data_IF_944030060038
#
_entry.id   IF_944030060038
#
_cell.length_a   1.000
_cell.length_b   1.000
_cell.length_c   1.000
_cell.angle_alpha   90.00
_cell.angle_beta   90.00
_cell.angle_gamma   90.00
#
_symmetry.space_group_name_H-M   'P 1'
#
loop_
_entity.id
_entity.type
_entity.pdbx_description
1 polymer ?
#
# COMPACT_ATOMS: atom_id res chain seq x y z
N UNK A 1 26.39 -5.78 -22.56
CA UNK A 1 24.98 -5.69 -22.54
C UNK A 1 24.83 -5.29 -20.67
N UNK A 2 24.76 -6.41 -20.37
CA UNK A 2 24.04 -6.73 -18.66
C UNK A 2 24.44 -5.51 -18.21
N UNK A 3 26.06 -5.44 -17.90
CA UNK A 3 26.23 -4.43 -17.22
C UNK A 3 25.96 -3.01 -17.41
N UNK A 4 25.52 -2.48 -18.62
CA UNK A 4 25.40 -1.28 -19.05
C UNK A 4 23.56 -1.04 -18.39
N UNK A 5 22.84 -2.69 -18.79
CA UNK A 5 21.16 -1.98 -18.39
C UNK A 5 20.94 -1.84 -17.14
N UNK A 6 22.19 -2.96 -16.26
CA UNK A 6 22.26 -2.39 -14.75
C UNK A 6 22.16 -1.12 -14.32
N UNK A 7 23.12 -0.54 -14.78
CA UNK A 7 24.06 0.73 -14.57
C UNK A 7 23.02 1.78 -15.15
N UNK A 8 22.14 1.55 -15.97
CA UNK A 8 21.22 2.25 -16.59
C UNK A 8 19.86 2.21 -16.13
N UNK A 9 19.72 1.19 -15.50
CA UNK A 9 18.46 1.38 -14.21
C UNK A 9 18.87 1.53 -13.38
N UNK A 10 20.24 1.43 -12.50
CA UNK A 10 20.43 2.65 -11.37
C UNK A 10 20.50 3.79 -11.45
N UNK A 11 20.84 4.03 -12.52
CA UNK A 11 20.51 5.82 -12.65
C UNK A 11 19.56 5.97 -13.14
N UNK A 12 19.05 5.57 -13.56
CA UNK A 12 17.41 5.98 -14.01
C UNK A 12 16.65 5.76 -12.43
N UNK A 13 16.95 5.28 -11.61
CA UNK A 13 16.00 4.71 -10.32
C UNK A 13 16.82 6.19 -9.69
N UNK A 14 18.18 6.27 -9.12
CA UNK A 14 18.12 6.94 -8.66
C UNK A 14 18.11 8.47 -9.20
N UNK A 15 18.05 8.90 -10.34
CA UNK A 15 17.43 10.29 -10.75
C UNK A 15 15.65 10.08 -10.39
N UNK A 16 15.23 8.84 -10.45
CA UNK A 16 13.42 9.10 -10.62
C UNK A 16 13.13 9.59 -8.90
N UNK A 17 14.09 8.78 -7.77
CA UNK A 17 14.25 8.58 -6.67
C UNK A 17 14.59 10.19 -5.70
N UNK A 18 15.55 10.68 -6.56
CA UNK A 18 16.47 11.71 -6.11
C UNK A 18 15.23 12.98 -6.97
N UNK A 19 14.98 12.96 -7.43
CA UNK A 19 13.76 13.95 -7.75
C UNK A 19 12.78 14.29 -6.77
N UNK A 20 12.08 12.96 -7.34
CA UNK A 20 10.75 12.77 -5.88
C UNK A 20 11.04 13.08 -4.12
N UNK A 21 12.28 12.98 -3.71
CA UNK A 21 13.01 13.26 -2.44
C UNK A 21 13.28 14.98 -2.52
N UNK A 22 14.02 15.35 -3.48
CA UNK A 22 13.95 17.32 -3.05
C UNK A 22 13.15 17.68 -4.14
N UNK A 23 11.85 17.35 -4.51
CA UNK A 23 10.83 17.67 -4.52
C UNK A 23 9.58 17.91 -3.34
N UNK A 24 10.07 16.75 -2.22
CA UNK A 24 9.53 16.51 -0.58
C UNK A 24 10.19 17.27 0.50
N UNK A 25 11.12 17.79 -0.34
CA UNK A 25 12.21 18.76 0.48
C UNK A 25 11.62 20.32 0.80
N UNK A 26 11.39 20.08 -0.73
CA UNK A 26 11.81 21.82 -0.91
C UNK A 26 9.69 22.37 -1.34
N UNK A 27 9.07 21.06 -2.11
CA UNK A 27 8.16 21.11 -2.57
C UNK A 27 6.61 21.59 -1.13
N UNK A 28 6.95 21.32 0.02
CA UNK A 28 6.45 21.16 1.57
C UNK A 28 5.42 22.80 1.50
N UNK A 29 5.62 23.77 1.22
CA UNK A 29 4.75 25.20 0.67
C UNK A 29 3.82 24.60 -0.48
N UNK A 30 3.81 24.07 -1.48
CA UNK A 30 3.19 23.80 -2.34
C UNK A 30 1.98 22.58 -2.07
N UNK A 31 1.94 21.75 -1.29
CA UNK A 31 1.13 21.00 -0.82
C UNK A 31 0.04 21.26 -0.23
N UNK A 32 -1.12 21.37 -1.04
CA UNK A 32 -2.63 22.25 -0.91
C UNK A 32 -3.59 21.04 0.21
N UNK A 33 -2.91 19.58 0.37
CA UNK A 33 -3.71 18.74 0.69
C UNK A 33 -3.95 18.77 2.52
N UNK A 34 -2.92 19.14 2.84
CA UNK A 34 -2.87 19.15 4.36
C UNK A 34 -3.72 20.09 4.93
N UNK A 35 -4.83 19.78 5.72
CA UNK A 35 -5.56 20.48 6.24
C UNK A 35 -4.70 21.18 7.50
N UNK A 36 -3.68 20.73 8.22
CA UNK A 36 -2.61 21.32 9.00
C UNK A 36 -1.28 21.28 8.68
N UNK A 37 -0.06 21.94 8.49
CA UNK A 37 0.84 22.00 8.02
C UNK A 37 1.50 21.22 9.06
N UNK A 38 3.21 20.57 8.61
CA UNK A 38 3.76 19.99 9.57
C UNK A 38 4.17 21.04 10.62
N UNK A 39 4.36 20.95 12.06
CA UNK A 39 5.24 21.49 12.62
C UNK A 39 6.58 21.91 12.19
N UNK A 40 7.20 20.70 11.71
CA UNK A 40 8.57 21.32 11.53
C UNK A 40 8.65 20.98 9.58
N UNK A 41 9.26 21.47 9.41
CA UNK A 41 9.64 22.01 7.62
C UNK A 41 10.31 19.75 7.33
N UNK A 42 10.53 19.70 6.58
CA UNK A 42 11.28 18.44 6.21
C UNK A 42 13.31 19.05 5.44
N UNK A 43 13.41 19.63 5.26
CA UNK A 43 14.59 20.09 5.57
C UNK A 43 14.86 19.93 6.50
N UNK A 44 14.32 20.58 7.68
CA UNK A 44 14.84 20.42 8.80
C UNK A 44 14.92 19.22 9.79
N UNK A 45 14.00 18.66 9.34
CA UNK A 45 13.95 17.16 9.61
C UNK A 45 14.97 16.25 9.01
N UNK A 46 15.34 16.51 7.72
CA UNK A 46 16.91 15.92 7.19
C UNK A 46 17.93 16.34 7.76
N UNK A 47 18.24 17.37 8.26
CA UNK A 47 19.34 18.02 8.91
C UNK A 47 19.69 17.43 10.26
N UNK A 48 18.32 16.86 11.17
CA UNK A 48 18.25 16.61 12.24
C UNK A 48 18.78 15.61 12.35
N UNK A 49 18.46 14.69 10.77
CA UNK A 49 19.12 13.26 10.95
C UNK A 49 20.41 13.49 10.63
N UNK A 50 21.02 14.30 10.02
CA UNK A 50 22.33 14.06 9.55
C UNK A 50 23.26 14.67 10.60
N UNK A 51 22.50 15.26 11.75
CA UNK A 51 23.18 15.65 12.93
C UNK A 51 23.04 14.48 13.80
N UNK A 52 22.08 13.73 14.06
CA UNK A 52 22.08 12.65 14.67
C UNK A 52 22.85 11.58 13.85
N UNK A 53 23.48 11.17 13.03
CA UNK A 53 23.86 10.14 11.96
C UNK A 53 25.11 10.58 12.55
N UNK A 54 25.86 12.08 12.46
CA UNK A 54 26.97 12.45 12.86
C UNK A 54 27.69 11.94 14.20
N UNK A 55 26.31 11.76 15.07
CA UNK A 55 26.59 11.99 16.35
C UNK A 55 27.26 10.81 16.75
N UNK A 56 26.12 9.67 16.55
CA UNK A 56 26.01 8.14 16.19
C UNK A 56 27.55 7.90 16.01
N UNK A 57 27.88 8.40 14.80
CA UNK A 57 29.07 7.61 14.26
C UNK A 57 29.99 8.09 14.80
N UNK A 58 30.80 9.67 15.26
CA UNK A 58 31.25 10.17 16.50
C UNK A 58 31.85 8.97 17.61
N UNK A 59 30.54 8.73 18.07
CA UNK A 59 30.26 8.13 19.18
C UNK A 59 31.20 6.42 19.26
N UNK A 60 30.55 5.71 17.90
CA UNK A 60 30.87 5.05 17.73
C UNK A 60 32.35 4.39 16.94
N UNK A 61 33.23 6.32 16.50
CA UNK A 61 34.73 5.55 16.41
C UNK A 61 35.31 6.10 17.79
N UNK A 62 34.51 6.35 18.83
CA UNK A 62 35.42 6.22 19.81
C UNK A 62 35.19 5.10 20.76
N UNK A 63 33.99 4.29 20.04
CA UNK A 63 33.63 3.16 21.09
C UNK A 63 34.30 2.09 20.40
N UNK A 64 34.99 2.17 19.50
CA UNK A 64 35.45 1.11 18.49
C UNK A 64 37.17 0.94 18.74
N UNK A 65 37.60 2.40 19.45
CA UNK A 65 38.63 2.28 20.02
C UNK A 65 38.84 1.50 21.14
N UNK A 66 37.73 1.02 21.81
CA UNK A 66 37.96 0.31 23.56
C UNK A 66 38.01 -1.11 23.22
N UNK A 67 38.01 -1.70 21.94
CA UNK A 67 37.54 -3.28 21.36
C UNK A 67 36.72 -4.28 22.94
N UNK A 68 35.12 -3.51 22.56
CA UNK A 68 34.11 -4.38 23.71
C UNK A 68 33.77 -5.61 22.38
N UNK A 69 34.01 -6.95 23.08
CA UNK A 69 33.23 -7.70 21.95
C UNK A 69 31.48 -7.16 21.56
N UNK A 70 31.56 -7.44 20.98
CA UNK A 70 30.45 -6.61 20.31
C UNK A 70 28.96 -7.88 20.63
N UNK A 71 28.02 -7.81 21.55
CA UNK A 71 27.66 -8.45 22.15
C UNK A 71 26.73 -8.87 20.94
N UNK A 72 26.13 -10.55 20.27
CA UNK A 72 25.78 -11.16 19.61
C UNK A 72 23.96 -10.97 20.01
N UNK A 73 23.22 -10.10 19.09
CA UNK A 73 21.74 -10.49 19.56
C UNK A 73 21.00 -11.29 18.87
N UNK A 74 20.04 -12.31 19.67
CA UNK A 74 19.21 -12.62 18.37
C UNK A 74 18.22 -12.28 17.83
N UNK A 75 18.55 -11.42 16.70
CA UNK A 75 17.66 -10.80 16.35
C UNK A 75 16.31 -11.60 15.66
N UNK A 76 16.14 -12.45 15.70
CA UNK A 76 15.35 -13.30 14.96
C UNK A 76 14.26 -13.48 16.31
N UNK A 77 14.64 -13.73 17.65
CA UNK A 77 14.01 -13.53 18.80
C UNK A 77 13.25 -12.36 19.14
N UNK A 78 14.27 -11.52 19.09
CA UNK A 78 13.10 -9.84 18.98
C UNK A 78 12.31 -9.64 18.11
N UNK A 79 12.60 -9.66 17.46
CA UNK A 79 11.72 -9.65 16.30
C UNK A 79 9.96 -10.38 16.11
N UNK A 80 10.86 -11.68 16.52
CA UNK A 80 9.17 -12.83 17.11
C UNK A 80 8.20 -11.97 18.40
N UNK A 81 9.11 -11.67 19.40
CA UNK A 81 8.45 -10.66 20.64
C UNK A 81 7.56 -9.78 19.95
N UNK A 82 8.73 -8.66 19.34
CA UNK A 82 8.07 -7.54 18.94
C UNK A 82 6.49 -7.63 18.22
N UNK A 83 6.67 -8.62 17.44
CA UNK A 83 5.45 -9.23 16.62
C UNK A 83 4.36 -9.30 17.48
N UNK A 84 4.88 -10.17 18.30
CA UNK A 84 3.68 -10.03 19.54
C UNK A 84 2.99 -8.71 20.25
N UNK A 85 4.14 -8.41 20.53
CA UNK A 85 3.92 -6.71 21.27
C UNK A 85 3.32 -6.02 20.47
N UNK A 86 3.51 -5.99 19.01
CA UNK A 86 3.02 -4.84 17.96
C UNK A 86 1.42 -5.25 18.14
N UNK A 87 1.17 -6.75 17.56
CA UNK A 87 0.14 -7.44 17.60
C UNK A 87 -1.08 -6.06 18.67
N UNK A 88 -0.84 -7.05 20.20
CA UNK A 88 -1.38 -6.30 21.09
C UNK A 88 -1.73 -4.84 21.43
N UNK A 89 -0.90 -3.75 20.55
CA UNK A 89 -0.79 -2.41 21.02
C UNK A 89 -1.81 -2.05 19.65
N UNK A 90 -1.41 -2.58 18.58
CA UNK A 90 -2.52 -2.57 17.31
C UNK A 90 -4.13 -2.78 17.74
N UNK A 91 -4.56 -3.59 18.59
CA UNK A 91 -5.79 -4.08 18.68
C UNK A 91 -6.37 -3.35 20.07
N UNK A 92 -5.47 -2.91 20.97
CA UNK A 92 -5.69 -2.13 21.82
C UNK A 92 -5.92 -0.71 21.17
N UNK A 93 -4.82 -0.27 20.26
CA UNK A 93 -5.51 1.23 19.89
C UNK A 93 -6.80 0.92 19.01
N UNK A 94 -6.81 -0.06 18.61
CA UNK A 94 -8.25 -0.02 17.64
C UNK A 94 -9.05 -0.05 18.40
N UNK A 95 -9.27 -0.88 19.72
CA UNK A 95 -10.37 -0.82 20.38
C UNK A 95 -10.73 0.68 21.15
N UNK A 96 -9.84 1.20 20.94
CA UNK A 96 -10.24 2.81 21.09
C UNK A 96 -9.97 3.80 20.18
N UNK A 97 -10.44 3.38 19.31
CA UNK A 97 -10.53 4.45 18.27
C UNK A 97 -11.28 4.17 16.87
N UNK A 98 -11.92 2.93 17.22
CA UNK A 98 -12.75 2.37 16.15
C UNK A 98 -13.62 3.01 15.23
N UNK A 99 -14.01 3.52 14.58
CA UNK A 99 -15.10 3.80 13.92
C UNK A 99 -15.81 3.62 12.64
N UNK A 100 -17.00 3.51 12.15
CA UNK A 100 -17.43 3.02 10.95
C UNK A 100 -16.78 4.21 9.73
N UNK A 101 -15.98 3.01 8.76
CA UNK A 101 -15.32 3.73 7.36
C UNK A 101 -16.51 4.03 6.85
N UNK A 102 -16.10 5.43 5.99
CA UNK A 102 -16.51 6.01 5.15
C UNK A 102 -15.97 5.62 3.53
N UNK A 103 -16.49 6.51 2.62
CA UNK A 103 -15.99 6.49 1.03
C UNK A 103 -16.34 5.21 0.78
N UNK A 104 -15.41 4.44 0.08
CA UNK A 104 -15.33 3.29 -0.74
C UNK A 104 -15.10 1.96 0.29
N UNK A 105 -14.82 2.37 1.19
CA UNK A 105 -14.67 1.41 2.22
C UNK A 105 -16.18 1.15 3.36
N UNK A 106 -16.55 2.50 3.82
CA UNK A 106 -17.73 1.85 4.33
C UNK A 106 -19.06 1.68 3.15
N UNK A 107 -18.92 2.21 1.99
CA UNK A 107 -20.03 1.36 0.93
C UNK A 107 -19.91 0.27 0.83
N UNK A 108 -18.99 -0.54 0.43
CA UNK A 108 -18.50 -2.34 0.51
C UNK A 108 -18.56 -2.49 1.63
N UNK A 109 -18.07 -2.11 2.78
CA UNK A 109 -18.83 -2.90 4.10
C UNK A 109 -20.28 -3.38 4.47
N UNK A 110 -21.02 -1.83 4.33
CA UNK A 110 -22.41 -1.69 4.26
C UNK A 110 -23.24 -2.57 3.29
N UNK A 111 -22.38 -2.59 2.04
CA UNK A 111 -22.76 -3.84 0.99
C UNK A 111 -22.63 -5.08 1.34
N UNK A 112 -21.75 -5.13 1.94
CA UNK A 112 -21.24 -6.95 2.36
C UNK A 112 -22.13 -7.08 3.39
N UNK A 113 -22.63 -6.07 4.83
CA UNK A 113 -24.04 -6.20 5.56
C UNK A 113 -25.27 -6.52 4.94
N UNK A 114 -25.91 -5.86 3.89
CA UNK A 114 -26.75 -6.30 3.22
C UNK A 114 -26.63 -7.75 2.42
N UNK A 115 -25.36 -7.99 2.10
CA UNK A 115 -25.20 -9.22 0.92
C UNK A 115 -25.62 -10.50 2.17
N UNK A 116 -25.14 -10.40 3.39
CA UNK A 116 -24.97 -11.10 4.05
C UNK A 116 -26.52 -11.65 4.96
N UNK A 117 -27.23 -10.61 4.76
CA UNK A 117 -29.15 -10.35 5.48
C UNK A 117 -29.39 -10.48 4.39
N UNK A 118 -28.95 -11.52 3.13
CA UNK A 118 -29.62 -12.07 2.22
C UNK A 118 -30.52 -11.18 1.39
N UNK A 119 -30.44 -9.50 1.05
CA UNK A 119 -30.84 -8.52 0.42
C UNK A 119 -29.97 -8.40 -0.56
N UNK A 120 -29.44 -9.64 -1.61
CA UNK A 120 -28.32 -9.39 -2.06
C UNK A 120 -28.68 -8.86 -3.44
N UNK A 121 -29.52 -8.44 -3.84
CA UNK A 121 -30.15 -7.67 -5.35
C UNK A 121 -29.76 -6.04 -5.07
N UNK A 122 -29.86 -5.51 -3.62
CA UNK A 122 -29.73 -4.19 -3.34
C UNK A 122 -28.12 -3.41 -3.15
N UNK A 123 -27.26 -4.73 -3.09
CA UNK A 123 -25.73 -4.18 -2.65
C UNK A 123 -25.27 -3.11 -4.07
N UNK A 124 -26.08 -3.53 -5.08
CA UNK A 124 -25.37 -2.51 -6.34
C UNK A 124 -26.07 -0.79 -6.51
N UNK A 125 -26.88 -0.78 -5.35
CA UNK A 125 -27.84 0.12 -5.24
C UNK A 125 -27.06 1.13 -3.78
N UNK A 126 -26.20 0.11 -2.99
CA UNK A 126 -25.28 0.73 -1.82
C UNK A 126 -24.07 1.08 -2.40
N UNK A 127 -23.13 0.48 -3.42
CA UNK A 127 -21.84 0.31 -3.99
C UNK A 127 -21.89 0.28 -5.22
N UNK A 128 -21.57 1.13 -6.13
CA UNK A 128 -21.42 0.96 -7.66
C UNK A 128 -20.86 0.04 -8.32
N UNK A 129 -20.75 -1.33 -7.94
CA UNK A 129 -20.16 -2.47 -8.10
C UNK A 129 -19.98 -2.33 -10.14
N UNK A 130 -21.40 -2.28 -10.67
CA UNK A 130 -20.83 -1.79 -12.04
C UNK A 130 -20.05 -1.14 -12.33
N UNK A 131 -19.64 -0.17 -12.11
CA UNK A 131 -18.60 1.17 -12.41
C UNK A 131 -16.93 0.38 -11.84
N UNK A 132 -17.01 0.06 -10.84
CA UNK A 132 -16.06 -0.73 -9.78
C UNK A 132 -16.23 -2.32 -9.49
N UNK A 133 -16.16 -3.06 -10.36
CA UNK A 133 -16.13 -4.65 -10.50
C UNK A 133 -14.89 -4.82 -9.70
N UNK A 134 -13.64 -5.09 -9.46
CA UNK A 134 -12.47 -4.61 -8.58
C UNK A 134 -12.61 -4.73 -7.16
N UNK A 135 -13.80 -4.11 -6.78
CA UNK A 135 -14.52 -4.79 -5.31
C UNK A 135 -15.39 -5.64 -4.96
N UNK A 136 -15.39 -6.31 -5.94
CA UNK A 136 -16.30 -7.50 -5.71
C UNK A 136 -15.78 -8.50 -4.84
N UNK A 137 -14.74 -9.05 -5.12
CA UNK A 137 -13.36 -9.96 -4.10
C UNK A 137 -13.47 -9.21 -2.47
N UNK A 138 -13.22 -7.77 -2.74
CA UNK A 138 -13.31 -7.37 -0.90
C UNK A 138 -14.38 -7.69 -0.44
N UNK A 139 -15.48 -7.35 -1.19
CA UNK A 139 -17.11 -7.06 -0.55
C UNK A 139 -17.12 -9.13 -0.17
N UNK A 140 -17.32 -9.83 -1.05
CA UNK A 140 -16.95 -11.43 -0.43
C UNK A 140 -16.22 -11.82 0.28
N UNK A 141 -15.58 -11.18 0.50
CA UNK A 141 -14.22 -11.31 2.00
C UNK A 141 -14.83 -10.98 3.00
N UNK A 142 -14.91 -9.80 2.43
CA UNK A 142 -15.85 -8.85 4.06
C UNK A 142 -17.30 -9.89 4.41
N UNK A 143 -18.11 -9.95 3.02
CA UNK A 143 -19.28 -11.16 3.73
C UNK A 143 -19.15 -12.31 4.24
N UNK A 144 -17.59 -12.79 4.41
CA UNK A 144 -17.44 -14.47 4.57
C UNK A 144 -16.98 -13.47 6.33
N UNK A 145 -15.71 -12.20 6.55
CA UNK A 145 -15.91 -11.86 7.92
C UNK A 145 -17.29 -11.89 8.58
N UNK A 146 -18.44 -11.04 8.10
CA UNK A 146 -18.99 -10.74 8.86
C UNK A 146 -20.34 -11.90 9.02
N UNK A 147 -20.24 -12.58 8.35
CA UNK A 147 -21.02 -14.03 8.50
C UNK A 147 -20.29 -14.79 9.24
N UNK A 148 -19.51 -14.70 9.42
CA UNK A 148 -18.34 -15.59 10.72
C UNK A 148 -18.32 -14.41 11.56
N UNK A 149 -18.62 -13.57 12.21
CA UNK A 149 -18.55 -12.64 13.71
C UNK A 149 -20.49 -12.84 14.22
N UNK A 150 -20.94 -12.91 12.90
CA UNK A 150 -22.14 -12.99 13.19
C UNK A 150 -22.76 -14.45 13.89
N UNK A 151 -21.71 -15.41 13.67
CA UNK A 151 -21.90 -16.21 14.82
C UNK A 151 -22.28 -16.57 16.15
N UNK A 152 -21.24 -15.25 16.63
CA UNK A 152 -20.94 -15.12 18.23
C UNK A 152 -21.24 -13.94 18.72
N UNK A 153 -21.73 -12.56 17.83
CA UNK A 153 -22.07 -11.25 17.76
C UNK A 153 -23.20 -10.77 17.45
N UNK A 154 -24.63 -11.72 16.95
CA UNK A 154 -25.56 -11.39 16.90
C UNK A 154 -25.51 -9.43 16.00
N UNK A 155 -24.97 -9.42 15.20
CA UNK A 155 -24.79 -8.49 14.49
C UNK A 155 -24.50 -6.98 14.75
N UNK A 156 -23.41 -7.19 16.04
CA UNK A 156 -22.97 -6.04 16.35
C UNK A 156 -21.89 -5.38 15.61
N UNK A 157 -22.50 -4.36 15.29
CA UNK A 157 -21.47 -3.73 14.48
C UNK A 157 -19.87 -3.39 14.76
N UNK A 158 -20.03 -3.12 16.06
CA UNK A 158 -18.52 -2.92 17.28
C UNK A 158 -17.96 -4.02 16.96
N UNK A 159 -18.35 -5.10 17.36
CA UNK A 159 -17.86 -6.22 17.02
C UNK A 159 -17.13 -6.98 15.96
N UNK A 160 -17.84 -6.44 14.42
CA UNK A 160 -17.53 -6.71 13.27
C UNK A 160 -16.08 -5.92 13.11
N UNK A 161 -16.65 -4.66 13.47
CA UNK A 161 -15.62 -3.60 12.83
C UNK A 161 -14.20 -4.26 13.93
N UNK A 162 -14.44 -4.89 15.16
CA UNK A 162 -13.37 -5.42 15.85
C UNK A 162 -12.14 -6.68 15.25
N UNK A 163 -13.26 -7.35 14.75
CA UNK A 163 -12.82 -8.86 13.60
C UNK A 163 -11.92 -7.77 12.55
N UNK A 164 -12.69 -6.90 11.86
CA UNK A 164 -11.93 -6.24 10.36
C UNK A 164 -10.18 -5.78 11.07
N UNK A 165 -10.31 -5.12 12.21
CA UNK A 165 -9.05 -4.48 12.70
C UNK A 165 -8.18 -5.70 13.69
N UNK A 166 -9.19 -6.87 14.30
CA UNK A 166 -7.87 -8.06 14.12
C UNK A 166 -7.09 -8.16 13.05
N UNK A 167 -8.22 -8.86 12.10
CA UNK A 167 -7.83 -9.82 10.80
C UNK A 167 -6.53 -8.56 10.03
N UNK A 168 -6.76 -6.80 10.09
CA UNK A 168 -5.62 -6.09 9.56
C UNK A 168 -4.26 -6.31 10.33
N UNK A 169 -4.59 -6.66 11.94
CA UNK A 169 -3.73 -6.62 12.74
C UNK A 169 -2.82 -7.76 12.43
N UNK A 170 -3.23 -9.12 11.76
CA UNK A 170 -2.47 -9.89 11.08
C UNK A 170 -1.82 -9.60 10.36
N UNK A 171 -2.69 -9.02 9.26
CA UNK A 171 -1.62 -8.96 8.13
C UNK A 171 -0.71 -8.08 8.09
N UNK A 172 -0.87 -6.95 9.18
CA UNK A 172 -0.01 -6.07 9.64
C UNK A 172 1.51 -6.56 10.02
N UNK A 173 1.06 -7.00 10.37
CA UNK A 173 1.97 -8.22 11.72
C UNK A 173 2.99 -9.10 10.48
N UNK A 174 2.04 -9.78 9.52
CA UNK A 174 2.50 -10.77 8.96
C UNK A 174 3.81 -9.82 7.63
N UNK A 175 2.85 -8.41 7.47
CA UNK A 175 3.86 -7.55 6.18
C UNK A 175 5.12 -7.07 6.79
N UNK A 176 4.66 -6.79 8.38
CA UNK A 176 6.68 -6.21 9.16
C UNK A 176 7.30 -7.70 9.07
N UNK A 177 6.93 -8.70 9.74
CA UNK A 177 7.44 -9.81 9.83
C UNK A 177 7.80 -10.20 8.07
N UNK A 178 7.42 -10.84 7.49
CA UNK A 178 7.81 -10.39 5.62
C UNK A 178 8.96 -9.42 5.26
N UNK A 179 8.84 -8.23 5.69
CA UNK A 179 9.60 -7.28 5.30
C UNK A 179 11.12 -7.81 5.77
N UNK A 180 11.11 -7.89 7.20
CA UNK A 180 12.45 -8.58 8.10
C UNK A 180 12.52 -9.67 7.27
N UNK A 181 12.39 -10.40 6.64
CA UNK A 181 12.52 -11.82 6.20
C UNK A 181 13.37 -11.42 4.80
N UNK A 182 12.20 -10.45 3.83
CA UNK A 182 12.94 -10.28 2.71
C UNK A 182 14.13 -9.69 2.80
N UNK A 183 14.06 -8.66 3.27
CA UNK A 183 15.82 -7.87 3.93
C UNK A 183 16.71 -8.69 4.38
N UNK A 184 16.37 -9.83 5.21
CA UNK A 184 17.70 -11.33 5.40
C UNK A 184 17.88 -11.86 4.51
N UNK A 185 17.36 -11.89 3.00
CA UNK A 185 17.57 -12.47 2.12
C UNK A 185 18.88 -11.71 1.30
N UNK A 186 19.14 -10.51 1.47
CA UNK A 186 19.62 -9.85 0.51
C UNK A 186 20.41 -8.60 1.64
N UNK A 187 20.49 -8.53 2.84
CA UNK A 187 21.45 -7.74 3.75
C UNK A 187 21.77 -8.67 5.37
N UNK A 188 22.53 -8.32 6.10
CA UNK A 188 22.88 -8.86 6.95
C UNK A 188 21.88 -8.55 7.67
N UNK A 189 21.43 -9.75 9.64
CA UNK A 189 20.50 -9.43 9.85
C UNK A 189 20.16 -7.93 10.62
N UNK A 190 21.68 -7.28 11.21
CA UNK A 190 21.17 -6.08 11.27
C UNK A 190 20.80 -4.97 10.86
N UNK A 191 20.72 -4.94 9.32
CA UNK A 191 20.08 -4.20 8.29
C UNK A 191 19.03 -4.89 8.14
N UNK A 192 18.66 -5.85 8.01
CA UNK A 192 17.02 -6.30 7.77
C UNK A 192 16.27 -5.99 9.29
N UNK A 193 17.08 -5.79 10.55
CA UNK A 193 16.22 -5.00 11.59
C UNK A 193 16.15 -4.77 11.50
N UNK A 194 16.82 -3.38 11.07
CA UNK A 194 16.85 -1.75 11.17
C UNK A 194 15.43 -1.62 10.00
N UNK A 195 15.66 -2.11 8.99
CA UNK A 195 14.11 -2.12 7.90
C UNK A 195 13.35 -2.91 8.67
N UNK A 196 13.28 -4.37 9.29
CA UNK A 196 11.99 -4.24 10.57
C UNK A 196 11.46 -3.12 11.31
N UNK A 197 12.36 -2.61 12.16
CA UNK A 197 12.11 -1.49 13.04
C UNK A 197 11.55 -0.06 11.70
N UNK A 198 11.92 0.28 10.92
CA UNK A 198 10.86 1.15 10.25
C UNK A 198 9.83 0.65 9.89
N UNK A 199 9.38 -0.78 9.20
CA UNK A 199 8.40 -1.06 8.88
C UNK A 199 7.26 -0.95 10.12
N UNK A 200 7.53 -1.01 11.05
CA UNK A 200 6.81 -0.73 12.43
C UNK A 200 6.56 0.27 12.61
N UNK A 201 7.82 1.50 12.93
CA UNK A 201 7.19 2.35 12.73
C UNK A 201 6.34 3.08 11.65
N UNK A 202 6.51 2.88 10.61
CA UNK A 202 6.03 3.11 9.26
C UNK A 202 4.46 2.78 9.25
N UNK A 203 4.37 1.34 9.04
CA UNK A 203 2.83 1.20 9.13
C UNK A 203 2.37 0.11 9.74
N UNK A 204 3.21 -0.26 11.23
CA UNK A 204 2.79 -0.95 12.01
C UNK A 204 2.35 -0.62 13.00
N UNK A 205 2.23 0.95 13.58
CA UNK A 205 1.49 1.36 14.68
C UNK A 205 1.01 2.55 13.63
N UNK A 206 0.31 2.47 11.72
CA UNK A 206 -0.29 3.43 11.56
C UNK A 206 -1.93 3.30 11.85
N UNK A 207 -2.83 4.00 12.36
CA UNK A 207 -4.39 4.10 12.69
C UNK A 207 -5.23 3.39 11.80
N UNK A 208 -4.76 3.21 10.25
CA UNK A 208 -4.49 2.71 9.52
C UNK A 208 -5.38 1.38 9.67
N UNK A 209 -4.64 0.78 10.26
CA UNK A 209 -5.39 -1.06 11.12
C UNK A 209 -6.74 -0.62 11.46
N UNK A 210 -7.09 0.14 11.38
CA UNK A 210 -9.13 -0.08 11.45
C UNK A 210 -9.89 -0.01 10.23
N UNK A 211 -9.27 0.57 9.51
CA UNK A 211 -9.92 0.24 8.03
C UNK A 211 -9.69 -1.07 7.19
N UNK A 212 -10.44 -1.92 7.36
CA UNK A 212 -10.48 -2.76 6.50
C UNK A 212 -10.77 -2.46 5.18
N UNK A 213 -9.80 -2.21 4.02
CA UNK A 213 -10.16 -1.84 2.75
C UNK A 213 -8.87 -2.30 1.89
N UNK A 214 -9.21 -2.39 0.91
CA UNK A 214 -7.91 -2.86 -0.52
C UNK A 214 -6.49 -2.40 0.00
N UNK A 215 -6.11 -1.03 0.37
CA UNK A 215 -4.94 -0.52 0.68
C UNK A 215 -4.05 -1.37 1.82
N UNK A 216 -5.22 -1.53 2.97
CA UNK A 216 -4.33 -2.12 4.02
C UNK A 216 -4.65 -3.93 3.48
N UNK A 217 -5.44 -4.50 3.34
CA UNK A 217 -5.14 -6.08 2.65
C UNK A 217 -4.25 -6.02 1.85
N UNK A 218 -4.25 -5.24 0.60
CA UNK A 218 -3.62 -4.86 -0.04
C UNK A 218 -1.52 -5.32 0.27
N UNK A 219 -2.01 -4.54 1.28
CA UNK A 219 -0.21 -4.20 2.06
C UNK A 219 1.04 -5.49 1.61
N UNK A 220 0.36 -6.72 1.78
CA UNK A 220 1.31 -7.72 2.53
C UNK A 220 1.60 -8.67 1.24
N UNK A 221 0.67 -8.70 0.21
CA UNK A 221 0.89 -9.39 -1.04
C UNK A 221 2.31 -8.70 -2.00
N UNK A 222 2.50 -7.75 -2.29
CA UNK A 222 3.94 -7.28 -2.55
C UNK A 222 5.10 -7.72 -2.11
N UNK A 223 5.00 -7.64 -0.92
CA UNK A 223 5.85 -8.04 -0.33
C UNK A 223 6.09 -9.74 0.32
N UNK A 224 4.79 -10.49 0.39
CA UNK A 224 5.28 -11.73 0.47
C UNK A 224 5.38 -12.40 -1.30
N UNK A 225 4.78 -11.76 -2.16
CA UNK A 225 5.21 -11.90 -3.57
C UNK A 225 6.92 -11.71 -3.75
N UNK A 226 7.29 -10.89 -3.45
CA UNK A 226 8.66 -10.57 -3.39
C UNK A 226 9.74 -11.99 -2.48
N UNK A 227 9.07 -12.13 -1.42
CA UNK A 227 9.96 -12.89 -0.53
C UNK A 227 9.68 -14.68 -1.20
N UNK A 228 8.60 -14.83 -1.26
CA UNK A 228 8.24 -16.24 -2.09
C UNK A 228 8.75 -16.38 -3.35
N UNK A 229 9.06 -15.47 -4.14
CA UNK A 229 9.79 -15.49 -5.24
C UNK A 229 11.93 -15.25 -5.38
N UNK A 230 11.94 -14.64 -3.92
CA UNK A 230 13.63 -14.81 -3.86
C UNK A 230 13.78 -15.29 -2.91
N UNK A 231 13.29 -16.23 -2.17
CA UNK A 231 13.67 -17.03 -1.03
C UNK A 231 14.74 -18.33 -1.73
N UNK A 232 15.71 -18.70 -1.00
CA UNK A 232 16.35 -20.15 -1.28
C UNK A 232 15.70 -21.09 -0.78
N UNK A 233 15.30 -22.16 -1.54
CA UNK A 233 14.96 -23.47 -1.23
C UNK A 233 16.25 -24.56 -1.88
N UNK A 234 16.02 -25.77 -0.60
CA UNK A 234 16.70 -26.86 -0.86
C UNK A 234 16.82 -27.69 -2.05
N UNK A 235 15.93 -27.64 -3.04
CA UNK A 235 15.31 -28.15 -3.68
C UNK A 235 14.63 -27.17 -4.79
N UNK A 236 14.83 -27.94 -6.54
CA UNK A 236 14.70 -27.39 -7.76
C UNK A 236 13.20 -27.26 -7.36
N UNK A 237 12.56 -28.57 -7.05
CA UNK A 237 10.76 -28.53 -6.55
C UNK A 237 10.29 -27.50 -5.67
N UNK A 238 10.96 -27.33 -5.16
CA UNK A 238 10.71 -26.20 -3.87
C UNK A 238 10.54 -25.01 -4.25
N UNK A 239 11.75 -24.69 -5.20
CA UNK A 239 11.70 -23.57 -5.56
C UNK A 239 10.72 -23.00 -6.86
N UNK A 240 9.96 -24.52 -7.72
CA UNK A 240 9.44 -23.58 -8.18
C UNK A 240 8.01 -23.58 -7.37
N UNK A 241 7.59 -24.24 -6.58
CA UNK A 241 6.76 -24.01 -5.46
C UNK A 241 6.43 -23.04 -5.16
N UNK A 242 7.74 -22.54 -4.87
CA UNK A 242 7.88 -20.98 -4.39
C UNK A 242 7.35 -20.16 -5.13
N UNK A 243 7.92 -20.13 -6.66
CA UNK A 243 7.57 -18.97 -7.35
C UNK A 243 6.07 -18.80 -8.20
N UNK A 244 5.52 -20.34 -7.88
CA UNK A 244 4.18 -20.41 -8.13
C UNK A 244 3.19 -19.49 -7.23
N UNK A 245 3.50 -20.19 -5.93
CA UNK A 245 2.75 -19.51 -5.09
C UNK A 245 3.03 -18.08 -4.68
N UNK A 246 4.16 -17.36 -5.63
CA UNK A 246 4.12 -15.89 -5.38
C UNK A 246 4.12 -15.65 -6.85
N UNK A 247 3.23 -16.28 -7.58
CA UNK A 247 3.01 -16.04 -8.62
C UNK A 247 0.79 -15.67 -8.21
N UNK A 248 0.79 -16.80 -7.15
CA UNK A 248 -0.76 -16.67 -6.95
C UNK A 248 -0.87 -15.67 -5.97
N UNK A 249 -0.17 -15.63 -4.93
CA UNK A 249 -0.37 -14.47 -4.17
C UNK A 249 0.07 -13.19 -5.33
N UNK A 250 0.55 -13.04 -5.67
CA UNK A 250 0.50 -11.74 -7.18
C UNK A 250 -0.65 -11.06 -7.57
N UNK A 251 -1.47 -12.47 -8.03
CA UNK A 251 -2.55 -12.55 -8.52
C UNK A 251 -4.16 -12.15 -7.85
N UNK A 252 -3.58 -12.75 -6.14
CA UNK A 252 -4.91 -12.20 -5.20
C UNK A 252 -4.92 -10.73 -5.30
N UNK A 253 -3.70 -10.40 -5.06
CA UNK A 253 -2.99 -9.06 -4.47
C UNK A 253 -3.62 -7.78 -5.81
N UNK A 254 -3.66 -8.46 -6.92
CA UNK A 254 -3.97 -7.44 -8.18
C UNK A 254 -5.53 -7.43 -8.08
N UNK A 255 -5.97 -8.36 -8.03
CA UNK A 255 -7.33 -8.62 -8.04
C UNK A 255 -8.31 -7.58 -6.61
N UNK A 256 -7.88 -7.74 -5.14
CA UNK A 256 -7.96 -6.51 -4.14
C UNK A 256 -7.54 -4.93 -4.62
N UNK A 257 -5.94 -5.25 -5.09
CA UNK A 257 -5.27 -3.76 -5.52
C UNK A 257 -4.67 -3.88 -6.65
N UNK A 258 -4.98 -3.38 -8.08
CA UNK A 258 -4.28 -3.37 -9.10
C UNK A 258 -2.61 -2.71 -9.01
N UNK A 259 -2.34 -2.16 -8.13
CA UNK A 259 -0.83 -1.71 -7.42
C UNK A 259 -0.07 -3.06 -7.33
N UNK A 260 -0.66 -4.08 -6.58
CA UNK A 260 -0.08 -4.94 -6.15
C UNK A 260 0.50 -5.75 -7.18
N UNK A 261 0.14 -5.84 -8.84
CA UNK A 261 0.86 -6.50 -9.69
C UNK A 261 2.15 -5.97 -9.99
N UNK A 262 3.13 -4.93 -9.55
CA UNK A 262 4.46 -4.02 -10.02
C UNK A 262 5.07 -4.63 -9.54
N UNK A 263 4.59 -5.54 -8.26
CA UNK A 263 5.89 -6.40 -7.50
C UNK A 263 6.32 -7.51 -8.45
N UNK A 264 5.17 -8.22 -9.18
CA UNK A 264 5.56 -9.31 -9.67
C UNK A 264 6.06 -8.81 -11.25
N UNK A 265 5.38 -7.91 -11.99
CA UNK A 265 6.01 -7.38 -13.05
C UNK A 265 7.55 -7.36 -12.83
N UNK A 266 7.43 -6.54 -11.88
CA UNK A 266 9.38 -6.25 -11.66
C UNK A 266 9.82 -7.62 -11.37
N UNK A 267 9.70 -8.95 -11.01
CA UNK A 267 9.96 -9.63 -10.63
C UNK A 267 10.21 -10.77 -12.16
N UNK A 268 9.13 -10.61 -12.95
CA UNK A 268 9.13 -11.19 -14.59
C UNK A 268 10.63 -10.47 -15.29
N UNK A 269 10.50 -9.11 -14.94
CA UNK A 269 11.32 -8.51 -15.86
C UNK A 269 12.59 -8.85 -15.45
N UNK A 270 13.09 -8.78 -14.00
CA UNK A 270 14.62 -9.48 -13.55
C UNK A 270 14.70 -10.99 -13.97
N UNK A 271 13.86 -11.64 -13.97
CA UNK A 271 13.77 -13.17 -14.59
C UNK A 271 13.79 -13.49 -15.88
N UNK A 272 13.26 -12.71 -16.97
CA UNK A 272 13.58 -12.40 -18.54
C UNK A 272 15.18 -12.33 -18.66
N UNK A 273 15.82 -10.97 -17.92
CA UNK A 273 16.52 -10.85 -18.02
C UNK A 273 17.63 -12.01 -17.68
N UNK A 274 17.52 -12.79 -16.68
CA UNK A 274 18.58 -14.04 -16.02
C UNK A 274 18.25 -15.00 -17.32
N UNK A 275 16.96 -15.01 -17.96
CA UNK A 275 16.94 -16.66 -19.31
C UNK A 275 17.58 -16.04 -20.31
N UNK A 276 18.32 -14.78 -20.65
CA UNK A 276 18.63 -14.83 -22.03
C UNK A 276 19.96 -15.63 -22.47
N UNK A 277 20.38 -15.96 -21.70
CA UNK A 277 21.88 -17.06 -20.77
C UNK A 277 21.75 -18.23 -21.22
N UNK A 278 20.29 -18.48 -20.43
CA UNK A 278 19.84 -19.82 -20.45
C UNK A 278 18.35 -20.73 -20.73
N UNK A 279 18.11 -21.64 -21.96
CA UNK A 279 17.25 -22.05 -22.46
C UNK A 279 15.91 -22.74 -21.51
N UNK A 280 16.45 -23.54 -20.34
CA UNK A 280 15.85 -23.81 -19.30
C UNK A 280 14.87 -22.70 -18.39
N UNK A 281 15.51 -21.59 -18.13
CA UNK A 281 14.93 -20.35 -17.30
C UNK A 281 14.06 -19.80 -18.61
N UNK A 282 13.92 -19.19 -19.72
CA UNK A 282 13.01 -19.31 -20.66
C UNK A 282 11.59 -20.48 -20.24
N UNK A 283 11.38 -22.06 -20.24
CA UNK A 283 10.29 -22.31 -20.06
C UNK A 283 9.82 -21.84 -18.73
N UNK A 284 10.89 -21.84 -17.47
CA UNK A 284 10.07 -21.49 -16.40
C UNK A 284 9.65 -20.01 -16.56
N UNK A 285 9.59 -19.06 -17.27
CA UNK A 285 9.07 -18.04 -17.65
C UNK A 285 7.56 -18.40 -17.97
N UNK A 286 7.59 -19.00 -19.76
CA UNK A 286 6.76 -19.58 -19.87
C UNK A 286 5.55 -20.05 -19.15
N UNK A 287 6.09 -21.10 -18.16
CA UNK A 287 4.75 -22.09 -17.32
C UNK A 287 4.44 -20.47 -16.44
N UNK A 288 5.19 -19.90 -15.79
CA UNK A 288 4.67 -18.64 -14.64
C UNK A 288 3.69 -17.92 -15.27
N UNK A 289 3.85 -17.32 -16.90
CA UNK A 289 3.22 -16.74 -17.13
C UNK A 289 1.56 -17.52 -17.20
N UNK A 290 1.84 -18.73 -17.57
CA UNK A 290 0.74 -19.71 -17.71
C UNK A 290 0.17 -19.93 -16.25
N UNK A 291 0.62 -19.95 -15.19
CA UNK A 291 0.07 -19.90 -14.18
C UNK A 291 -0.18 -18.52 -13.83
N UNK A 292 0.36 -17.56 -14.11
CA UNK A 292 -0.41 -16.10 -13.68
C UNK A 292 -1.93 -16.06 -14.95
N UNK A 293 -1.54 -16.51 -15.87
CA UNK A 293 -2.99 -16.27 -16.51
C UNK A 293 -4.02 -17.15 -15.94
N UNK A 294 -3.64 -18.47 -15.80
CA UNK A 294 -4.84 -19.28 -15.37
C UNK A 294 -5.20 -18.82 -14.20
N UNK A 295 -4.22 -18.65 -12.80
CA UNK A 295 -4.68 -17.49 -11.54
C UNK A 295 -5.25 -16.52 -11.89
N UNK A 296 -5.48 -15.29 -12.57
CA UNK A 296 -6.65 -14.20 -12.84
C UNK A 296 -7.60 -14.96 -13.92
N UNK A 297 -7.46 -15.75 -14.45
CA UNK A 297 -9.13 -16.44 -15.01
C UNK A 297 -9.82 -17.30 -14.03
N UNK A 298 -9.12 -18.32 -12.98
CA UNK A 298 -9.72 -18.77 -11.74
C UNK A 298 -10.72 -17.73 -11.36
N UNK A 299 -9.64 -16.47 -10.37
CA UNK A 299 -10.26 -15.93 -9.82
C UNK A 299 -11.51 -15.08 -10.60
N UNK A 300 -11.28 -14.67 -11.36
CA UNK A 300 -12.58 -14.08 -12.17
C UNK A 300 -14.26 -15.02 -12.44
N UNK A 301 -13.69 -16.54 -12.99
CA UNK A 301 -14.43 -17.15 -13.17
C UNK A 301 -14.95 -17.28 -11.64
N UNK A 302 -14.61 -17.31 -10.46
CA UNK A 302 -14.70 -17.47 -8.80
C UNK A 302 -15.70 -16.51 -8.24
N UNK A 303 -15.37 -15.25 -9.07
CA UNK A 303 -16.21 -14.15 -8.45
C UNK A 303 -17.40 -14.34 -9.15
N UNK A 304 -17.47 -14.16 -10.59
CA UNK A 304 -18.74 -14.59 -11.53
C UNK A 304 -19.22 -15.51 -10.29
N UNK A 305 -19.17 -16.86 -10.82
CA UNK A 305 -20.02 -18.14 -10.30
C UNK A 305 -20.41 -17.52 -8.79
N UNK A 306 -19.51 -16.80 -7.86
CA UNK A 306 -20.43 -16.26 -6.81
C UNK A 306 -21.87 -14.90 -7.00
N UNK A 307 -21.05 -13.98 -8.04
CA UNK A 307 -22.53 -13.16 -8.74
C UNK A 307 -24.18 -14.16 -8.95
N UNK A 308 -23.70 -15.07 -9.87
CA UNK A 308 -24.70 -15.83 -10.37
C UNK A 308 -25.48 -16.50 -9.80
N UNK A 309 -24.58 -17.13 -8.59
CA UNK A 309 -25.33 -18.01 -7.76
C UNK A 309 -25.87 -17.47 -6.76
N UNK A 310 -25.83 -16.11 -6.37
CA UNK A 310 -26.46 -14.76 -5.42
C UNK A 310 -27.18 -13.51 -6.15
N UNK A 311 -27.93 -14.32 -8.21
CA UNK A 311 -28.36 -13.27 -8.81
C UNK A 311 -28.00 -11.86 -8.62
N UNK A 312 -26.40 -10.97 -8.54
CA UNK A 312 -25.91 -10.16 -8.64
C UNK A 312 -26.06 -9.77 -9.83
N UNK A 313 -26.74 -8.94 -10.57
CA UNK A 313 -26.38 -8.35 -11.84
C UNK A 313 -25.70 -7.14 -12.03
N UNK A 314 -24.98 -7.16 -12.70
CA UNK A 314 -23.36 -6.16 -12.55
C UNK A 314 -24.10 -5.72 -14.24
N UNK A 315 -24.12 -4.31 -14.75
CA UNK A 315 -24.47 -3.76 -16.09
C UNK A 315 -23.07 -3.26 -16.68
N UNK A 316 -22.25 -4.36 -17.42
CA UNK A 316 -20.97 -4.19 -17.70
C UNK A 316 -20.72 -2.64 -18.54
N UNK A 317 -22.07 -1.81 -19.09
CA UNK A 317 -22.11 -0.96 -20.02
C UNK A 317 -21.66 0.00 -19.26
N UNK A 318 -21.53 -0.21 -17.63
CA UNK A 318 -21.18 1.34 -16.99
C UNK A 318 -20.05 0.88 -16.20
N UNK A 319 -18.90 0.23 -16.73
CA UNK A 319 -17.93 -0.29 -16.18
C UNK A 319 -16.70 1.21 -16.54
N UNK A 320 -16.03 1.79 -15.19
CA UNK A 320 -14.82 2.70 -15.85
C UNK A 320 -13.87 1.77 -16.08
N UNK A 321 -13.74 1.72 -17.20
CA UNK A 321 -12.06 1.45 -17.61
C UNK A 321 -10.68 2.37 -16.81
N UNK A 322 -9.61 1.58 -17.36
CA UNK A 322 -8.79 2.56 -17.39
C UNK A 322 -8.19 3.33 -18.08
N UNK A 323 -9.20 3.83 -19.42
CA UNK A 323 -9.60 4.95 -19.72
C UNK A 323 -9.45 6.61 -18.78
N UNK A 324 -10.70 5.85 -18.13
CA UNK A 324 -11.15 6.99 -16.84
C UNK A 324 -10.32 7.13 -16.74
N UNK A 325 -9.44 6.30 -15.56
CA UNK A 325 -8.57 6.81 -14.74
C UNK A 325 -7.66 7.20 -15.25
N UNK A 326 -7.09 7.50 -16.43
CA UNK A 326 -5.81 7.99 -16.79
C UNK A 326 -6.48 9.43 -17.31
N UNK A 327 -7.74 9.50 -17.75
CA UNK A 327 -8.15 10.88 -17.98
C UNK A 327 -8.53 11.93 -16.66
N UNK A 328 -9.06 11.17 -15.27
CA UNK A 328 -8.94 11.94 -14.06
C UNK A 328 -7.86 11.85 -13.73
N UNK A 329 -6.92 11.05 -13.67
CA UNK A 329 -5.38 11.29 -13.09
C UNK A 329 -4.61 12.00 -13.99
N UNK A 330 -4.87 13.07 -15.12
CA UNK A 330 -4.71 14.18 -15.87
C UNK A 330 -5.42 15.25 -15.62
N UNK A 331 -6.61 15.54 -14.43
CA UNK A 331 -7.37 16.35 -14.14
C UNK A 331 -6.69 17.47 -13.45
N UNK A 332 -5.97 18.72 -14.17
CA UNK A 332 -5.28 19.76 -13.21
C UNK A 332 -6.01 20.56 -11.97
N UNK A 333 -7.12 20.67 -11.80
CA UNK A 333 -8.10 21.24 -10.89
C UNK A 333 -8.24 20.36 -10.18
N UNK A 334 -8.49 19.00 -9.87
CA UNK A 334 -8.67 17.97 -8.93
C UNK A 334 -7.15 17.39 -8.64
N UNK A 335 -6.17 17.80 -9.13
CA UNK A 335 -4.59 17.56 -8.95
C UNK A 335 -4.39 15.69 -8.91
N UNK A 336 -5.53 15.80 -9.90
CA UNK A 336 -5.18 14.20 -10.29
C UNK A 336 -5.61 13.27 -9.78
N UNK A 337 -6.65 13.85 -8.72
CA UNK A 337 -7.15 13.14 -8.20
C UNK A 337 -8.49 12.82 -8.51
N UNK A 338 -9.63 11.71 -7.40
CA UNK A 338 -11.08 11.72 -7.49
C UNK A 338 -11.86 13.29 -8.13
N UNK A 339 -12.59 13.44 -9.06
CA UNK A 339 -13.10 14.75 -9.61
C UNK A 339 -14.42 13.46 -9.77
N UNK A 340 -15.94 13.93 -9.48
CA UNK A 340 -17.12 13.88 -9.87
C UNK A 340 -17.50 14.25 -11.25
N UNK A 341 -17.16 15.10 -11.64
CA UNK A 341 -17.51 15.61 -13.21
C UNK A 341 -16.68 15.08 -13.93
N UNK A 342 -15.39 13.95 -13.49
CA UNK A 342 -14.81 13.09 -14.80
C UNK A 342 -15.83 12.16 -15.02
N UNK A 343 -16.04 11.60 -13.36
CA UNK A 343 -17.26 10.29 -13.40
C UNK A 343 -18.53 10.90 -14.24
N UNK A 344 -18.79 11.74 -14.21
CA UNK A 344 -20.12 12.68 -14.89
C UNK A 344 -19.92 12.25 -16.33
N UNK A 345 -19.11 13.26 -16.61
CA UNK A 345 -18.47 12.76 -18.42
C UNK A 345 -18.15 11.28 -18.74
N UNK A 346 -17.75 10.79 -17.87
CA UNK A 346 -17.25 9.45 -18.21
C UNK A 346 -18.85 8.48 -18.23
N UNK A 347 -20.03 8.91 -17.90
CA UNK A 347 -21.29 8.20 -17.73
C UNK A 347 -21.86 8.81 -18.69
N UNK A 348 -21.68 10.00 -19.14
CA UNK A 348 -22.82 10.62 -20.29
C UNK A 348 -22.53 10.04 -21.46
N UNK A 349 -21.54 8.74 -22.51
CA UNK A 349 -21.63 8.11 -23.30
C UNK A 349 -22.16 6.98 -23.47
N UNK A 350 -23.30 6.00 -23.97
CA UNK A 350 -24.07 5.63 -24.15
C UNK A 350 -23.20 3.93 -24.25
N UNK A 351 -22.08 4.06 -24.59
CA UNK A 351 -21.12 2.22 -24.95
C UNK A 351 -20.05 2.73 -24.32
N UNK A 352 -19.45 1.39 -23.69
CA UNK A 352 -18.29 1.68 -23.54
C UNK A 352 -16.83 2.31 -24.56
N UNK A 353 -17.31 1.44 -25.72
CA UNK A 353 -16.45 1.95 -26.90
C UNK A 353 -15.97 3.93 -27.11
N UNK A 354 -17.56 4.70 -27.31
CA UNK A 354 -17.56 6.05 -27.37
C UNK A 354 -16.52 6.30 -25.98
N UNK A 355 -17.08 6.49 -24.81
CA UNK A 355 -16.56 6.57 -23.35
C UNK A 355 -14.42 6.16 -23.49
N UNK A 356 -14.22 5.27 -23.76
CA UNK A 356 -12.77 4.96 -24.35
C UNK A 356 -12.45 6.09 -24.69
N UNK A 357 -12.86 6.23 -26.18
CA UNK A 357 -12.50 7.35 -27.28
C UNK A 357 -12.06 8.44 -26.59
N UNK A 358 -13.70 9.04 -25.60
CA UNK A 358 -13.97 10.43 -25.46
C UNK A 358 -12.95 10.74 -24.57
N UNK A 359 -12.83 9.64 -23.07
CA UNK A 359 -11.46 9.86 -22.04
C UNK A 359 -10.49 9.90 -22.64
N UNK A 360 -9.89 9.34 -23.69
CA UNK A 360 -8.58 9.18 -23.98
C UNK A 360 -8.35 10.80 -24.63
N UNK A 361 -9.27 11.29 -25.59
CA UNK A 361 -9.34 12.10 -26.41
C UNK A 361 -8.84 13.61 -25.17
N UNK A 362 -9.95 13.56 -24.37
CA UNK A 362 -9.93 14.43 -23.31
C UNK A 362 -8.50 14.52 -22.56
N UNK A 363 -7.67 13.45 -21.76
CA UNK A 363 -6.61 13.17 -22.01
C UNK A 363 -5.63 13.76 -22.45
N UNK A 364 -5.70 13.63 -23.52
CA UNK A 364 -4.71 14.43 -24.55
C UNK A 364 -4.95 15.90 -24.77
N UNK A 365 -5.98 16.28 -24.79
CA UNK A 365 -6.80 18.07 -24.87
C UNK A 365 -6.15 18.47 -23.18
N UNK A 366 -6.22 17.70 -22.26
CA UNK A 366 -5.75 18.34 -21.08
C UNK A 366 -4.08 18.55 -21.11
N UNK A 367 -3.50 17.22 -21.48
CA UNK A 367 -2.26 17.47 -21.72
C UNK A 367 -1.65 18.75 -22.56
N UNK A 368 -1.79 18.70 -23.78
CA UNK A 368 -1.81 19.95 -24.67
C UNK A 368 -2.09 21.09 -24.34
N UNK A 369 -3.48 21.52 -23.33
CA UNK A 369 -3.68 22.68 -22.74
C UNK A 369 -2.73 22.81 -21.50
N UNK A 370 -2.34 21.96 -21.03
CA UNK A 370 -1.45 22.52 -19.78
C UNK A 370 0.48 23.08 -20.51
N UNK A 371 0.45 22.58 -21.90
CA UNK A 371 1.61 22.26 -22.80
C UNK A 371 2.59 21.70 -21.74
N UNK A 372 3.75 21.78 -22.49
CA UNK A 372 5.09 21.04 -21.59
C UNK A 372 5.20 21.63 -20.20
N UNK A 373 5.63 22.92 -19.87
CA UNK A 373 5.67 23.25 -18.70
C UNK A 373 4.70 23.06 -17.93
N UNK A 374 3.64 23.61 -18.03
CA UNK A 374 2.56 22.95 -17.28
C UNK A 374 2.34 21.67 -16.58
N UNK A 375 2.46 20.90 -17.71
CA UNK A 375 2.40 19.01 -17.21
C UNK A 375 3.65 19.09 -16.45
N UNK A 376 4.73 19.45 -17.01
CA UNK A 376 5.27 19.45 -15.75
C UNK A 376 5.57 19.66 -14.45
N UNK A 377 4.69 21.06 -14.19
CA UNK A 377 4.40 21.15 -13.00
C UNK A 377 3.07 20.67 -12.27
N UNK A 378 2.55 20.16 -13.09
CA UNK A 378 1.23 19.55 -12.88
C UNK A 378 1.66 18.03 -12.43
N UNK A 379 2.90 17.45 -12.87
CA UNK A 379 3.17 16.07 -12.44
C UNK A 379 4.35 16.54 -11.25
N UNK A 380 4.92 17.28 -10.90
CA UNK A 380 5.82 17.94 -9.24
C UNK A 380 4.49 17.84 -8.55
N UNK A 381 3.22 18.77 -8.80
CA UNK A 381 2.06 19.01 -7.81
C UNK A 381 1.58 17.43 -7.67
N UNK A 382 1.45 16.30 -7.92
CA UNK A 382 0.95 14.90 -7.71
C UNK A 382 1.68 14.18 -7.18
N UNK A 383 3.52 14.17 -7.63
CA UNK A 383 4.11 13.56 -6.76
C UNK A 383 4.37 14.34 -5.72
N UNK A 384 3.91 15.73 -4.97
CA UNK A 384 4.10 16.25 -3.97
C UNK A 384 2.93 15.35 -3.07
N UNK A 385 1.59 15.29 -3.39
CA UNK A 385 -0.09 14.67 -2.92
C UNK A 385 0.09 13.42 -2.84
N UNK A 386 1.17 12.10 -3.80
CA UNK A 386 1.22 11.21 -3.54
C UNK A 386 1.94 10.88 -2.29
N UNK A 387 3.39 11.50 -2.60
CA UNK A 387 4.18 11.65 -1.61
C UNK A 387 4.76 11.80 -0.19
N UNK A 388 4.35 13.37 -0.81
CA UNK A 388 4.64 14.11 0.88
C UNK A 388 3.95 14.00 2.24
N UNK A 389 3.49 13.00 2.21
CA UNK A 389 2.03 12.92 3.43
C UNK A 389 2.72 11.25 4.41
N UNK A 390 3.42 11.36 5.31
CA UNK A 390 3.84 9.88 6.06
C UNK A 390 2.81 9.34 6.49
N UNK A 391 1.36 10.28 7.20
CA UNK A 391 0.48 9.56 7.10
C UNK A 391 -0.46 8.75 5.95
N UNK A 392 -0.76 8.54 5.15
CA UNK A 392 -0.65 7.84 3.87
C UNK A 392 -2.26 8.95 3.93
N UNK A 393 -2.22 10.44 4.02
CA UNK A 393 -3.58 10.81 3.90
C UNK A 393 -4.62 10.23 5.12
N UNK A 394 -4.70 9.87 6.03
CA UNK A 394 -4.81 9.56 7.36
C UNK A 394 -6.40 10.72 7.68
N UNK A 395 -5.65 11.80 7.57
CA UNK A 395 -6.88 13.04 7.83
C UNK A 395 -7.76 12.71 6.99
N UNK A 396 -7.97 12.71 5.83
CA UNK A 396 -9.09 12.50 5.13
C UNK A 396 -10.20 11.36 5.48
N UNK A 397 -10.04 10.48 6.39
CA UNK A 397 -10.62 9.65 7.43
C UNK A 397 -11.64 11.06 8.24
N UNK A 398 -11.35 12.13 8.48
CA UNK A 398 -11.64 12.90 10.21
C UNK A 398 -13.26 13.11 9.94
N UNK A 399 -13.63 13.40 8.58
CA UNK A 399 -14.93 13.57 7.96
C UNK A 399 -16.19 12.19 8.76
N UNK A 400 -15.62 10.65 9.34
CA UNK A 400 -15.77 9.75 9.71
C UNK A 400 -15.47 9.75 11.61
N UNK A 401 -14.41 10.26 11.81
CA UNK A 401 -14.09 10.12 13.14
C UNK A 401 -15.17 10.27 14.52
N UNK A 402 -16.53 11.06 13.86
CA UNK A 402 -17.67 11.28 14.89
C UNK A 402 -18.49 10.14 14.48
N UNK A 403 -18.80 9.58 13.25
CA UNK A 403 -19.50 9.03 13.25
C UNK A 403 -19.76 7.36 13.83
N UNK A 404 -20.26 7.44 14.44
CA UNK A 404 -20.86 5.90 15.12
C UNK A 404 -20.83 5.44 16.46
N UNK A 405 -20.38 5.23 17.34
CA UNK A 405 -20.51 4.52 18.35
C UNK A 405 -20.51 5.10 19.65
N UNK A 406 -21.34 4.52 20.79
CA UNK A 406 -20.44 5.19 22.45
C UNK A 406 -19.27 4.63 22.17
N UNK A 407 -18.21 5.43 21.96
CA UNK A 407 -16.73 5.02 22.10
C UNK A 407 -16.25 4.56 23.74
N UNK A 408 -15.22 3.96 24.22
CA UNK A 408 -14.37 3.82 25.32
C UNK A 408 -14.42 5.80 26.07
N UNK A 409 -14.73 6.35 26.77
CA UNK A 409 -14.66 7.28 27.37
C UNK A 409 -13.70 7.22 28.46
N UNK A 410 -12.66 6.54 28.64
CA UNK A 410 -11.98 6.85 29.26
C UNK A 410 -10.54 7.48 29.52
N UNK A 411 -9.17 8.07 30.22
CA UNK A 411 -8.51 9.06 29.64
C UNK A 411 -7.26 8.10 28.55
N UNK A 412 -7.19 7.08 28.42
CA UNK A 412 -6.43 6.50 27.53
C UNK A 412 -6.74 6.63 25.99
N UNK A 413 -8.52 6.32 25.61
CA UNK A 413 -9.23 6.17 24.39
C UNK A 413 -9.18 7.84 24.59
N UNK A 414 -9.29 8.49 25.20
CA UNK A 414 -9.87 10.25 24.99
C UNK A 414 -8.04 10.59 24.44
N UNK A 415 -7.21 9.88 25.04
CA UNK A 415 -5.95 10.91 24.97
C UNK A 415 -5.14 9.69 23.35
N UNK A 416 -5.56 8.77 23.07
CA UNK A 416 -5.36 8.38 21.93
C UNK A 416 -6.11 8.82 20.55
N UNK A 417 -7.42 9.51 20.61
CA UNK A 417 -8.05 10.22 19.91
C UNK A 417 -7.67 11.36 19.81
N UNK A 418 -7.09 12.10 20.44
CA UNK A 418 -6.43 13.10 20.33
C UNK A 418 -5.22 13.27 19.60
N UNK A 419 -4.42 11.92 19.65
CA UNK A 419 -3.42 11.76 18.56
C UNK A 419 -3.74 11.33 16.93
N UNK A 420 -4.76 10.72 17.13
CA UNK A 420 -4.91 9.78 15.96
C UNK A 420 -6.30 10.57 15.26
N UNK A 421 -6.75 11.29 15.77
CA UNK A 421 -7.83 11.83 14.85
C UNK A 421 -7.87 13.08 14.81
N UNK A 422 -7.95 13.98 13.30
CA UNK A 422 -8.20 14.90 12.36
C UNK A 422 -8.47 15.90 13.58
N UNK A 423 -7.51 17.31 13.35
CA UNK A 423 -8.41 18.54 14.19
C UNK A 423 -8.52 18.00 15.38
N UNK A 424 -8.14 16.99 16.36
CA UNK A 424 -7.89 16.98 17.78
C UNK A 424 -6.16 17.37 18.45
N UNK A 425 -6.03 17.72 19.42
CA UNK A 425 -5.16 18.32 20.30
C UNK A 425 -3.66 17.95 19.89
N UNK A 426 -3.48 16.91 19.81
CA UNK A 426 -1.85 16.00 19.42
C UNK A 426 -1.91 15.72 17.97
N UNK A 427 -2.44 15.94 17.08
CA UNK A 427 -2.55 15.64 15.61
C UNK A 427 -1.46 16.11 15.20
N UNK A 428 -0.99 17.38 14.89
CA UNK A 428 0.00 17.88 14.15
C UNK A 428 1.33 17.30 14.63
N UNK A 429 1.70 16.73 16.34
CA UNK A 429 2.60 16.09 16.55
C UNK A 429 2.33 14.25 15.83
N UNK A 430 1.62 13.74 15.88
CA UNK A 430 1.28 12.73 15.30
C UNK A 430 1.77 12.72 13.86
N UNK A 431 1.20 13.48 12.57
CA UNK A 431 1.65 14.02 11.22
C UNK A 431 3.05 13.96 11.34
N UNK A 432 3.54 15.01 12.15
CA UNK A 432 4.96 15.73 12.05
C UNK A 432 6.01 14.47 11.92
N UNK A 433 5.54 13.28 13.72
CA UNK A 433 6.62 11.83 13.84
C UNK A 433 6.25 10.98 12.24
N UNK A 434 4.76 11.01 12.19
CA UNK A 434 4.96 9.92 10.82
C UNK A 434 5.43 10.66 9.31
N UNK A 435 5.20 11.76 9.17
CA UNK A 435 6.50 12.73 8.18
C UNK A 435 8.01 12.44 8.44
N UNK A 436 8.60 12.54 9.92
CA UNK A 436 9.81 12.28 9.98
C UNK A 436 10.00 11.08 9.41
N UNK A 437 9.54 9.73 9.36
CA UNK A 437 9.81 8.54 9.57
C UNK A 437 9.65 8.30 8.39
N UNK A 438 9.18 9.06 7.39
CA UNK A 438 8.79 9.18 5.95
C UNK A 438 10.00 9.82 5.09
N UNK A 439 9.98 11.26 5.76
CA UNK A 439 11.29 11.47 4.76
C UNK A 439 13.14 10.63 5.20
N UNK A 440 12.90 10.27 6.27
CA UNK A 440 13.52 9.10 6.81
C UNK A 440 14.04 8.09 5.11
N UNK A 441 12.62 7.50 5.48
CA UNK A 441 12.82 6.39 4.71
C UNK A 441 12.72 6.61 3.00
N UNK A 442 12.71 7.82 2.01
CA UNK A 442 12.54 8.28 1.16
C UNK A 442 14.40 8.43 0.82
N UNK A 443 14.55 9.04 1.48
CA UNK A 443 15.97 9.91 1.87
C UNK A 443 16.92 8.43 1.68
N UNK A 444 16.89 7.48 2.41
CA UNK A 444 17.38 6.23 2.64
C UNK A 444 17.57 5.64 1.26
N UNK A 445 16.09 5.47 0.43
CA UNK A 445 15.90 5.26 -0.89
C UNK A 445 16.44 5.86 -1.73
N UNK A 446 16.50 7.40 -2.05
CA UNK A 446 17.06 8.05 -3.00
C UNK A 446 18.77 7.89 -2.84
N UNK A 447 19.55 7.50 -1.51
CA UNK A 447 20.77 7.02 -1.17
C UNK A 447 21.57 6.07 -1.87
N UNK A 448 20.23 4.73 -1.60
CA UNK A 448 20.03 3.66 -2.15
C UNK A 448 20.71 3.10 -3.31
N UNK A 449 20.05 4.13 -4.29
CA UNK A 449 20.27 4.42 -5.79
C UNK A 449 21.93 5.02 -6.27
N UNK A 450 22.58 5.58 -5.24
CA UNK A 450 24.17 5.94 -5.40
C UNK A 450 24.76 5.06 -5.49
N UNK A 451 24.38 4.12 -4.78
CA UNK A 451 25.61 3.09 -3.78
C UNK A 451 26.62 2.38 -5.22
N UNK A 452 27.87 2.68 -4.70
CA UNK A 452 28.57 1.44 -5.82
C UNK A 452 28.36 0.14 -5.56
N UNK A 453 28.93 -0.42 -6.33
CA UNK A 453 28.19 -2.24 -6.89
C UNK A 453 29.51 -2.94 -5.46
N UNK A 454 28.98 -3.09 -4.59
CA UNK A 454 29.37 -4.20 -3.94
C UNK A 454 28.78 -5.46 -4.27
N UNK A 455 29.34 -6.41 -5.41
CA UNK A 455 29.73 -7.65 -6.16
C UNK A 455 28.91 -8.46 -5.30
N UNK A 456 27.74 -8.79 -4.77
CA UNK A 456 27.77 -9.81 -4.80
C UNK A 456 26.56 -10.58 -6.19
N UNK A 457 27.03 -11.54 -6.67
CA UNK A 457 26.05 -12.07 -7.54
C UNK A 457 25.03 -12.63 -7.91
N UNK A 458 24.12 -12.17 -7.71
CA UNK A 458 22.59 -12.50 -7.51
C UNK A 458 22.45 -13.74 -8.55
#
# INVERSE_FOLDING_TARGET
MKKFAYQATQRLYALIVGIIFLLILFGQWCSYRMKKGFLVPNIVILVGFILVGLVIYCWRYKENRKQKEARTWNYDLVVKISLIVLFVIQIFIAYNIVFEPGWDAGGIYNSAKIFVNGNRADIVIRYPFSMYPNNLLLLFIESAVISFCNLFANENEVVQLMFFAVLNSMINVAACYLTYKSASLICKKKIAFAAFILAVLNFGLSPWNVIFYSDSLGLVFPILTFYLFMKPNKTEKMEWISKIMAVIAGCIGYNIKPQCLIMLIALFIIQFFSCLKNKKKLLQIVILAGCFILSLITIKTSINLICEKNQIVLDSSQRLGMSHFLMMGNNEEGGGLYVGDDVAYSKSFATPQERKKANIQRTFERMKDMGIAGYLRFLAKKMLTVYNDGTYAWGGEGNFFMVVFPQPDNHIAVFLRNIYYADHKYYDIYVTVMQSIWVFVLGAAAVSGLGKENRQEI
#
